data_IF_865833188922
#
_entry.id   IF_865833188922
#
_cell.length_a   1.000
_cell.length_b   1.000
_cell.length_c   1.000
_cell.angle_alpha   90.00
_cell.angle_beta   90.00
_cell.angle_gamma   90.00
#
_symmetry.space_group_name_H-M   'P 1'
#
loop_
_entity.id
_entity.type
_entity.pdbx_description
1 polymer ?
#
# COMPACT_ATOMS: atom_id res chain seq x y z
N UNK A 1 36.20 -26.29 -19.03
CA UNK A 1 34.90 -26.95 -18.72
C UNK A 1 34.81 -26.46 -17.57
N UNK A 2 35.19 -25.09 -16.74
CA UNK A 2 35.62 -24.87 -15.45
C UNK A 2 35.02 -23.21 -15.20
N UNK A 3 34.62 -22.56 -14.15
CA UNK A 3 34.12 -21.08 -14.26
C UNK A 3 32.63 -21.43 -14.41
N UNK A 4 31.88 -21.96 -13.29
CA UNK A 4 30.36 -21.25 -12.76
C UNK A 4 30.76 -20.87 -11.62
N UNK A 5 30.56 -19.54 -10.96
CA UNK A 5 30.94 -19.18 -9.65
C UNK A 5 29.94 -19.67 -8.45
N UNK A 6 30.27 -20.24 -7.84
CA UNK A 6 29.81 -20.73 -6.78
C UNK A 6 28.23 -20.31 -5.85
N UNK A 7 28.55 -19.25 -6.37
CA UNK A 7 26.89 -18.28 -5.96
C UNK A 7 26.27 -17.99 -6.67
N UNK A 8 26.14 -18.25 -7.79
CA UNK A 8 24.86 -17.83 -8.41
C UNK A 8 23.47 -17.80 -7.78
N UNK A 9 23.17 -17.13 -6.58
CA UNK A 9 22.06 -16.88 -5.95
C UNK A 9 21.14 -16.01 -7.63
N UNK A 10 21.00 -16.80 -8.24
CA UNK A 10 19.76 -16.37 -8.91
C UNK A 10 18.41 -16.08 -8.29
N UNK A 11 18.45 -14.78 -7.11
CA UNK A 11 17.38 -14.63 -6.77
C UNK A 11 16.39 -13.81 -8.04
N UNK A 12 16.20 -14.82 -8.97
CA UNK A 12 14.93 -15.29 -9.72
C UNK A 12 13.63 -15.52 -8.19
N UNK A 13 13.88 -14.15 -7.80
CA UNK A 13 12.52 -13.87 -7.60
C UNK A 13 10.96 -13.88 -8.41
N UNK A 14 10.90 -14.70 -9.02
CA UNK A 14 9.54 -14.26 -10.12
C UNK A 14 8.33 -13.88 -9.39
N UNK A 15 8.70 -12.89 -8.15
CA UNK A 15 7.51 -12.57 -7.46
C UNK A 15 7.58 -11.22 -8.13
N UNK A 16 6.19 -11.28 -9.02
CA UNK A 16 5.28 -10.60 -9.21
C UNK A 16 5.11 -9.52 -8.05
N UNK A 17 5.32 -8.07 -7.85
CA UNK A 17 5.05 -7.16 -6.95
C UNK A 17 3.27 -7.45 -6.15
N UNK A 18 3.42 -7.69 -4.78
CA UNK A 18 2.05 -7.89 -4.42
C UNK A 18 1.24 -6.55 -4.58
N UNK A 19 -0.41 -6.58 -5.07
CA UNK A 19 -1.00 -5.20 -4.78
C UNK A 19 -2.13 -5.70 -3.72
N UNK A 20 -2.82 -4.86 -3.18
CA UNK A 20 -4.10 -4.76 -2.60
C UNK A 20 -5.08 -5.27 -3.93
N UNK A 21 -5.99 -6.08 -3.54
CA UNK A 21 -7.12 -5.87 -4.11
C UNK A 21 -8.63 -6.26 -3.48
N UNK A 22 -9.30 -5.09 -3.73
CA UNK A 22 -10.45 -4.79 -3.64
C UNK A 22 -11.66 -5.62 -4.50
N UNK A 23 -12.69 -6.64 -4.20
CA UNK A 23 -13.28 -6.95 -5.05
C UNK A 23 -14.30 -6.15 -5.49
N UNK A 24 -15.64 -6.24 -6.20
CA UNK A 24 -16.48 -5.99 -6.73
C UNK A 24 -18.04 -5.88 -5.88
N UNK A 25 -18.96 -5.51 -5.90
CA UNK A 25 -20.21 -6.17 -4.83
C UNK A 25 -20.73 -4.89 -4.12
N UNK A 26 -21.80 -5.34 -3.45
CA UNK A 26 -22.25 -4.76 -2.35
C UNK A 26 -21.61 -4.58 -1.05
N UNK A 27 -20.48 -5.74 -0.42
CA UNK A 27 -19.64 -5.94 0.25
C UNK A 27 -18.34 -6.42 0.07
N UNK A 28 -17.33 -5.36 -0.75
CA UNK A 28 -16.67 -5.64 -1.19
C UNK A 28 -15.11 -6.02 0.20
N UNK A 29 -14.31 -7.01 -0.16
CA UNK A 29 -13.31 -7.25 0.43
C UNK A 29 -12.04 -6.57 -0.29
N UNK A 30 -11.26 -6.61 1.12
CA UNK A 30 -9.78 -6.00 0.52
C UNK A 30 -9.00 -7.63 0.86
N UNK A 31 -8.14 -8.00 -0.28
CA UNK A 31 -7.23 -8.96 0.18
C UNK A 31 -5.34 -8.75 -0.83
N UNK A 32 -4.79 -9.78 -0.51
CA UNK A 32 -3.45 -9.65 -1.08
C UNK A 32 -3.81 -10.29 -2.53
N UNK A 33 -3.40 -9.65 -3.30
CA UNK A 33 -3.61 -10.26 -4.96
C UNK A 33 -1.69 -9.92 -5.23
N UNK A 34 -0.74 -11.45 -6.26
CA UNK A 34 -0.26 -11.65 -6.94
C UNK A 34 -0.07 -12.49 -8.17
N UNK A 35 0.30 -11.60 -8.76
CA UNK A 35 0.56 -12.23 -10.34
C UNK A 35 -0.49 -11.25 -11.50
N UNK A 36 -0.98 -12.18 -12.74
CA UNK A 36 -1.94 -11.66 -13.90
C UNK A 36 -2.99 -10.89 -12.83
N UNK A 37 -3.62 -9.67 -12.74
CA UNK A 37 -4.88 -9.26 -12.43
C UNK A 37 -5.93 -9.65 -13.70
N UNK A 38 -6.45 -11.06 -13.43
CA UNK A 38 -7.50 -11.87 -13.43
C UNK A 38 -8.80 -11.26 -12.93
N UNK A 39 -8.87 -11.02 -11.67
CA UNK A 39 -10.54 -11.10 -11.25
C UNK A 39 -10.95 -9.75 -11.70
N UNK A 40 -12.17 -9.74 -11.20
CA UNK A 40 -12.95 -8.51 -11.42
C UNK A 40 -13.01 -7.49 -10.32
N UNK A 41 -12.31 -6.76 -10.27
CA UNK A 41 -12.12 -5.43 -9.01
C UNK A 41 -10.78 -4.44 -9.27
N UNK A 42 -10.68 -3.37 -8.10
CA UNK A 42 -9.50 -2.58 -8.28
C UNK A 42 -7.96 -3.11 -7.29
N UNK A 43 -7.21 -3.07 -8.51
CA UNK A 43 -5.88 -2.75 -7.61
C UNK A 43 -5.22 -1.81 -7.12
N UNK A 44 -4.18 -2.19 -6.13
CA UNK A 44 -3.65 -0.80 -5.48
C UNK A 44 -2.44 -1.58 -5.11
N UNK A 45 -1.09 -0.67 -5.48
CA UNK A 45 0.12 -0.89 -5.04
C UNK A 45 1.10 -0.59 -6.36
N UNK A 46 2.11 -1.25 -6.85
CA UNK A 46 2.70 -2.37 -5.90
C UNK A 46 3.40 -2.36 -4.78
N UNK A 47 3.32 -3.27 -4.07
CA UNK A 47 3.78 -2.95 -2.69
C UNK A 47 5.24 -3.58 -2.18
N UNK A 48 6.38 -3.22 -2.08
CA UNK A 48 7.29 -3.60 -1.95
C UNK A 48 7.82 -5.00 -1.15
N UNK A 49 6.94 -5.29 -0.48
CA UNK A 49 7.45 -6.78 0.31
C UNK A 49 5.97 -6.83 1.09
N UNK A 50 5.66 -8.67 1.18
CA UNK A 50 4.12 -9.31 1.19
C UNK A 50 4.40 -8.60 3.28
N UNK A 51 5.46 -8.08 3.89
CA UNK A 51 4.92 -7.74 5.56
C UNK A 51 4.67 -6.01 5.42
N UNK A 52 4.76 -5.33 4.61
CA UNK A 52 4.50 -4.18 4.10
C UNK A 52 2.80 -3.99 3.55
N UNK A 53 2.23 -5.09 2.90
CA UNK A 53 0.69 -5.13 2.37
C UNK A 53 -0.03 -5.38 3.60
N UNK A 54 0.40 -6.73 4.46
CA UNK A 54 0.12 -7.29 5.52
C UNK A 54 -0.58 -6.21 6.37
N UNK A 55 0.52 -4.79 6.71
CA UNK A 55 0.95 -4.04 7.92
C UNK A 55 -0.33 -3.37 7.16
N UNK A 56 -0.10 -2.42 5.82
CA UNK A 56 -1.41 -1.56 5.23
C UNK A 56 -2.73 -2.05 5.62
N UNK A 57 -2.84 -3.54 5.04
CA UNK A 57 -4.25 -4.19 5.32
C UNK A 57 -4.66 -4.13 6.44
N UNK A 58 -3.89 -4.72 7.78
CA UNK A 58 -3.98 -4.51 9.07
C UNK A 58 -4.21 -3.37 9.80
N UNK A 59 -3.84 -2.24 9.19
CA UNK A 59 -4.30 -0.74 9.22
C UNK A 59 -5.47 -0.30 9.29
N UNK A 60 -5.92 -0.57 7.66
CA UNK A 60 -7.30 -0.62 6.84
C UNK A 60 -8.23 -1.54 7.27
N UNK A 61 -8.33 -2.47 7.89
CA UNK A 61 -8.81 -3.39 9.04
C UNK A 61 -9.41 -2.82 9.79
N UNK A 62 -8.46 -2.02 11.05
CA UNK A 62 -8.74 -1.88 12.11
C UNK A 62 -9.11 -0.04 12.20
N UNK A 63 -9.46 0.70 10.74
CA UNK A 63 -9.26 2.04 11.11
C UNK A 63 -11.28 1.82 10.53
N UNK A 64 -11.38 1.02 9.41
CA UNK A 64 -12.98 1.07 8.50
C UNK A 64 -13.20 -0.28 8.44
N UNK A 65 -12.55 -1.22 9.22
CA UNK A 65 -13.46 -2.36 9.49
C UNK A 65 -13.98 -3.21 8.12
N UNK A 66 -13.21 -2.77 6.74
CA UNK A 66 -13.46 -3.49 5.73
C UNK A 66 -13.29 -4.86 5.89
N UNK A 67 -14.28 -5.96 5.09
CA UNK A 67 -13.69 -7.71 5.66
C UNK A 67 -12.62 -8.03 4.15
N UNK A 68 -12.11 -8.55 4.90
CA UNK A 68 -10.82 -9.43 4.66
C UNK A 68 -10.94 -11.52 4.40
N UNK A 69 -12.24 -11.29 4.57
CA UNK A 69 -12.71 -12.69 4.60
C UNK A 69 -13.07 -13.19 3.21
N UNK A 70 -12.61 -14.66 2.63
CA UNK A 70 -13.25 -15.31 1.24
C UNK A 70 -14.39 -14.92 1.32
N UNK A 71 -14.93 -15.38 -0.33
CA UNK A 71 -16.09 -15.32 -0.35
C UNK A 71 -16.70 -16.17 0.57
N UNK A 72 -16.19 -17.30 -0.02
CA UNK A 72 -16.37 -18.37 0.47
C UNK A 72 -16.54 -18.84 1.83
N UNK A 73 -16.18 -18.23 2.53
CA UNK A 73 -16.21 -17.74 3.85
C UNK A 73 -17.26 -16.77 4.43
N UNK A 74 -17.45 -15.76 3.79
CA UNK A 74 -18.82 -14.73 3.72
C UNK A 74 -20.25 -15.55 3.81
N UNK A 75 -20.81 -16.42 2.67
CA UNK A 75 -21.80 -16.97 1.93
C UNK A 75 -22.45 -17.62 2.93
N UNK A 76 -21.54 -18.61 3.73
CA UNK A 76 -21.50 -19.81 4.92
C UNK A 76 -21.83 -19.47 6.20
N UNK A 77 -21.63 -18.11 6.37
CA UNK A 77 -22.03 -17.98 7.64
C UNK A 77 -23.04 -17.37 8.51
N UNK A 78 -23.33 -18.13 9.66
CA UNK A 78 -24.60 -17.78 10.02
C UNK A 78 -24.47 -17.08 11.52
N UNK A 79 -22.92 -17.08 11.56
CA UNK A 79 -22.93 -16.36 12.80
C UNK A 79 -22.06 -15.14 12.88
N UNK A 80 -21.69 -14.01 13.72
CA UNK A 80 -19.94 -13.20 13.42
C UNK A 80 -19.09 -13.97 14.06
N UNK A 81 -17.69 -13.92 13.18
CA UNK A 81 -16.69 -14.08 13.14
C UNK A 81 -15.78 -13.53 14.05
N UNK A 82 -14.96 -14.16 14.79
CA UNK A 82 -13.39 -13.31 15.98
C UNK A 82 -13.40 -12.05 15.13
N UNK A 83 -13.47 -11.31 13.77
CA UNK A 83 -12.70 -10.09 13.53
C UNK A 83 -13.64 -9.30 13.48
N UNK A 84 -15.04 -9.65 13.95
CA UNK A 84 -16.34 -8.31 14.15
C UNK A 84 -15.51 -8.65 15.85
N UNK A 85 -16.24 -9.89 16.80
CA UNK A 85 -15.86 -9.46 17.77
C UNK A 85 -14.53 -8.42 18.64
N UNK A 86 -13.62 -8.23 17.67
CA UNK A 86 -12.30 -8.02 18.20
C UNK A 86 -12.21 -6.08 17.48
N UNK A 87 -13.53 -6.20 16.81
CA UNK A 87 -13.80 -4.67 16.09
C UNK A 87 -12.99 -4.41 14.92
N UNK A 88 -12.63 -5.51 14.26
CA UNK A 88 -12.23 -5.37 13.04
C UNK A 88 -12.74 -5.58 11.56
N UNK A 89 -14.24 -5.86 11.88
CA UNK A 89 -14.94 -5.68 10.71
C UNK A 89 -16.55 -5.35 11.79
N UNK A 90 -17.71 -5.35 10.06
CA UNK A 90 -18.73 -4.65 10.97
C UNK A 90 -19.99 -6.06 10.37
N UNK A 91 -19.16 -7.14 10.45
CA UNK A 91 -19.94 -8.65 10.05
C UNK A 91 -20.77 -8.19 8.91
N UNK A 92 -20.90 -7.69 7.49
CA UNK A 92 -22.11 -7.58 6.34
C UNK A 92 -21.85 -9.22 6.63
N UNK A 93 -21.32 -10.43 6.72
CA UNK A 93 -21.91 -11.45 6.15
C UNK A 93 -23.15 -12.04 7.22
N UNK A 94 -23.31 -11.38 8.53
CA UNK A 94 -24.77 -11.60 8.55
C UNK A 94 -25.58 -10.52 9.15
N UNK A 95 -25.44 -9.56 8.23
CA UNK A 95 -26.22 -8.29 7.85
C UNK A 95 -26.61 -7.32 9.25
N UNK A 96 -25.20 -7.17 9.70
CA UNK A 96 -25.06 -6.54 10.92
C UNK A 96 -25.09 -4.78 10.66
N UNK A 97 -24.36 -4.79 9.21
CA UNK A 97 -24.22 -3.49 8.50
C UNK A 97 -25.13 -3.10 7.52
N UNK A 98 -25.79 -1.32 7.54
CA UNK A 98 -25.81 -1.62 6.16
C UNK A 98 -25.31 -0.90 4.78
N UNK A 99 -25.52 -1.79 3.59
CA UNK A 99 -24.72 -1.54 2.42
C UNK A 99 -24.19 -0.22 2.25
N UNK A 100 -24.58 1.31 2.11
CA UNK A 100 -24.53 2.13 2.73
C UNK A 100 -23.37 2.58 3.40
N UNK A 101 -23.70 2.29 5.06
CA UNK A 101 -22.61 2.46 5.40
C UNK A 101 -21.63 1.84 5.50
N UNK A 102 -21.03 0.41 4.85
CA UNK A 102 -20.14 0.02 4.36
C UNK A 102 -19.49 0.63 3.45
N UNK A 103 -20.01 0.88 2.23
CA UNK A 103 -19.73 1.51 1.44
C UNK A 103 -18.89 2.77 1.37
N UNK A 104 -18.93 3.41 2.22
CA UNK A 104 -18.48 4.87 3.26
C UNK A 104 -17.05 4.44 3.52
N UNK A 105 -17.40 3.20 4.46
CA UNK A 105 -15.87 2.63 4.69
C UNK A 105 -15.27 2.30 4.02
N UNK A 106 -15.49 1.93 2.75
CA UNK A 106 -14.63 1.21 1.42
C UNK A 106 -14.25 2.34 0.89
N UNK A 107 -15.26 3.01 0.75
CA UNK A 107 -14.45 4.63 0.19
C UNK A 107 -13.88 5.59 0.48
N UNK A 108 -13.25 5.59 2.18
CA UNK A 108 -12.52 5.73 3.29
C UNK A 108 -11.13 4.85 2.70
N UNK A 109 -11.19 3.58 2.70
CA UNK A 109 -10.17 2.28 2.44
C UNK A 109 -9.72 3.19 0.87
N UNK A 110 -10.20 2.92 -0.04
CA UNK A 110 -10.27 3.24 -1.42
C UNK A 110 -9.37 4.81 -1.06
N UNK A 111 -9.93 5.67 -0.53
CA UNK A 111 -8.91 7.33 -0.72
C UNK A 111 -7.52 6.99 0.67
N UNK A 112 -7.32 6.37 1.26
CA UNK A 112 -6.04 6.07 2.08
C UNK A 112 -5.33 5.05 0.96
N UNK A 113 -5.61 4.06 0.58
CA UNK A 113 -5.13 3.54 -0.54
C UNK A 113 -4.24 4.22 -1.62
N UNK A 114 -5.01 5.74 -2.09
CA UNK A 114 -4.67 5.98 -3.07
C UNK A 114 -3.72 7.50 -2.88
N UNK A 115 -3.84 7.36 -1.57
CA UNK A 115 -2.71 8.37 -1.10
C UNK A 115 -3.37 9.90 -0.09
N UNK A 116 -4.58 9.60 -0.78
CA UNK A 116 -5.49 11.02 -0.58
C UNK A 116 -5.83 10.81 1.32
N UNK A 117 -4.84 10.65 2.07
CA UNK A 117 -4.94 10.74 3.15
C UNK A 117 -5.11 11.76 4.13
N UNK A 118 -4.54 13.07 3.24
CA UNK A 118 -4.81 14.59 3.84
C UNK A 118 -6.42 14.99 4.12
N UNK A 119 -6.91 14.30 2.74
CA UNK A 119 -8.13 14.80 2.11
C UNK A 119 -8.95 13.90 3.45
N UNK A 120 -9.02 12.70 3.41
CA UNK A 120 -9.77 11.42 4.55
C UNK A 120 -9.70 12.13 5.87
N UNK A 121 -8.68 12.43 6.21
CA UNK A 121 -8.08 12.89 7.78
C UNK A 121 -9.58 14.18 7.91
N UNK A 122 -9.42 15.33 7.03
CA UNK A 122 -10.11 16.76 7.00
C UNK A 122 -11.46 16.17 7.12
N UNK A 123 -12.12 15.16 6.19
CA UNK A 123 -13.56 14.35 6.30
C UNK A 123 -13.59 13.70 7.85
N UNK A 124 -13.06 13.05 8.38
CA UNK A 124 -13.31 12.68 9.27
C UNK A 124 -13.18 13.68 10.26
N UNK A 125 -12.28 14.46 10.48
CA UNK A 125 -12.02 15.66 11.52
C UNK A 125 -13.69 16.56 11.34
N UNK A 126 -13.79 16.63 10.33
CA UNK A 126 -15.70 17.57 9.54
C UNK A 126 -16.58 16.69 10.90
N UNK A 127 -16.55 14.94 9.78
CA UNK A 127 -17.78 14.22 10.73
C UNK A 127 -17.46 14.03 12.37
N UNK A 128 -16.27 14.41 12.86
CA UNK A 128 -16.00 13.97 14.36
C UNK A 128 -16.16 15.41 14.81
N UNK A 129 -16.60 16.64 14.47
CA UNK A 129 -17.48 17.91 15.02
C UNK A 129 -18.55 17.56 15.07
N UNK A 130 -19.41 17.35 13.59
CA UNK A 130 -20.49 16.95 13.51
C UNK A 130 -21.52 16.30 14.89
N UNK A 131 -20.20 15.19 14.66
CA UNK A 131 -21.05 13.93 15.85
C UNK A 131 -21.07 14.29 17.22
N UNK A 132 -20.14 15.67 17.47
CA UNK A 132 -19.94 16.00 18.99
C UNK A 132 -20.87 16.99 19.06
N UNK A 133 -21.06 17.70 17.96
CA UNK A 133 -21.98 18.87 18.36
C UNK A 133 -23.51 18.12 18.46
N UNK A 134 -23.71 17.19 17.39
CA UNK A 134 -24.86 16.05 17.75
C UNK A 134 -24.79 15.74 19.19
N UNK A 135 -24.51 15.93 20.01
CA UNK A 135 -24.35 15.10 21.11
C UNK A 135 -23.92 13.55 21.04
N UNK A 136 -23.16 13.11 20.27
CA UNK A 136 -23.11 11.65 19.77
C UNK A 136 -21.99 11.38 20.14
N UNK A 137 -21.41 11.21 21.72
CA UNK A 137 -20.03 11.22 22.22
C UNK A 137 -19.15 9.85 21.58
N UNK A 138 -19.89 8.51 21.53
CA UNK A 138 -18.95 7.55 20.97
C UNK A 138 -18.68 7.48 19.80
N UNK A 139 -19.49 7.67 18.69
CA UNK A 139 -19.49 8.27 17.20
C UNK A 139 -18.01 9.05 17.26
N UNK A 140 -18.10 9.79 17.76
CA UNK A 140 -17.21 11.07 17.72
C UNK A 140 -15.51 10.91 18.37
N UNK A 141 -15.69 10.48 19.32
CA UNK A 141 -14.55 9.34 20.15
C UNK A 141 -14.17 8.01 18.90
N UNK A 142 -14.63 7.69 18.37
CA UNK A 142 -14.46 6.03 17.14
C UNK A 142 -13.69 6.82 16.40
N UNK A 143 -14.18 8.19 15.51
CA UNK A 143 -13.82 8.95 14.44
C UNK A 143 -12.34 9.25 15.14
N UNK A 144 -12.47 10.23 16.32
CA UNK A 144 -11.24 10.54 16.79
C UNK A 144 -9.81 9.51 16.85
N UNK A 145 -10.36 8.52 16.83
CA UNK A 145 -9.58 7.18 17.08
C UNK A 145 -8.75 6.55 15.83
N UNK A 146 -10.14 7.04 14.81
CA UNK A 146 -9.76 6.42 13.21
C UNK A 146 -8.71 7.57 13.14
N UNK A 147 -8.76 8.86 13.28
CA UNK A 147 -7.48 9.99 12.60
C UNK A 147 -6.54 10.08 13.81
N UNK A 148 -6.23 9.31 14.67
CA UNK A 148 -5.29 9.13 15.67
C UNK A 148 -4.11 8.10 14.79
N UNK A 149 -5.13 6.94 14.21
CA UNK A 149 -4.67 5.68 13.96
C UNK A 149 -3.87 6.34 12.29
N UNK A 150 -4.84 6.98 11.79
CA UNK A 150 -3.84 7.82 10.42
C UNK A 150 -2.53 8.39 10.43
N UNK A 151 -2.76 9.44 11.26
CA UNK A 151 -2.21 9.82 11.55
C UNK A 151 -0.52 9.42 12.03
N UNK A 152 -0.68 8.42 12.73
CA UNK A 152 1.00 7.43 13.09
C UNK A 152 1.48 7.27 11.93
N UNK A 153 0.34 6.65 10.89
CA UNK A 153 1.00 6.00 9.64
C UNK A 153 1.82 7.37 8.24
N UNK A 154 0.83 8.30 8.44
CA UNK A 154 1.51 8.97 7.81
C UNK A 154 2.81 9.75 8.39
N UNK A 155 2.93 10.37 9.92
CA UNK A 155 4.05 10.31 10.50
C UNK A 155 5.14 8.93 10.33
N UNK A 156 5.53 8.09 10.13
CA UNK A 156 5.95 6.87 9.57
C UNK A 156 6.16 7.20 8.47
N UNK A 157 5.86 7.47 7.11
CA UNK A 157 6.14 7.94 5.80
C UNK A 157 6.35 8.91 5.64
N UNK A 158 7.01 9.89 6.23
CA UNK A 158 7.47 10.83 6.27
C UNK A 158 8.74 10.84 7.31
N UNK A 159 9.00 10.13 7.85
CA UNK A 159 10.55 9.60 8.67
C UNK A 159 10.54 8.34 7.62
N UNK A 160 10.54 7.59 7.14
CA UNK A 160 11.18 6.52 6.40
C UNK A 160 11.18 7.36 5.03
N UNK A 161 10.68 7.95 4.35
CA UNK A 161 10.79 8.62 3.08
C UNK A 161 9.96 9.99 3.12
N UNK A 162 11.50 10.93 2.57
CA UNK A 162 10.86 12.69 2.41
C UNK A 162 9.48 12.47 1.12
N UNK A 163 8.76 13.22 1.85
CA UNK A 163 7.86 13.40 1.20
C UNK A 163 7.68 13.44 -0.54
N UNK A 164 7.36 12.04 -0.44
CA UNK A 164 6.44 11.65 -1.87
C UNK A 164 5.06 11.55 -2.11
N UNK A 165 4.13 12.58 -2.08
CA UNK A 165 3.17 12.84 -2.69
C UNK A 165 3.01 11.64 -3.80
N UNK A 166 2.54 10.58 -3.44
CA UNK A 166 2.51 9.28 -4.62
C UNK A 166 0.82 9.32 -4.90
N UNK A 167 0.71 10.40 -6.05
CA UNK A 167 0.02 10.26 -6.68
C UNK A 167 -0.32 9.33 -7.91
N UNK A 168 -1.51 8.79 -7.59
CA UNK A 168 -2.13 7.76 -8.22
C UNK A 168 -1.80 7.96 -9.95
N UNK A 169 -1.43 6.92 -10.10
CA UNK A 169 -0.59 7.14 -11.79
C UNK A 169 0.72 7.34 -12.08
N UNK A 170 1.70 6.54 -11.59
CA UNK A 170 3.18 6.75 -11.83
C UNK A 170 3.77 6.11 -12.47
N UNK A 171 3.90 6.12 -13.83
CA UNK A 171 4.85 5.01 -14.89
C UNK A 171 6.01 4.47 -14.07
N UNK A 172 5.65 2.85 -14.29
CA UNK A 172 6.40 2.09 -13.33
C UNK A 172 8.03 2.70 -13.81
N UNK A 173 8.55 3.64 -15.20
CA UNK A 173 9.53 3.55 -15.41
C UNK A 173 9.65 4.93 -14.14
N UNK A 174 9.06 5.83 -13.80
CA UNK A 174 9.38 6.92 -12.69
C UNK A 174 9.64 6.39 -11.42
N UNK A 175 8.50 5.31 -11.00
CA UNK A 175 8.75 5.05 -10.25
C UNK A 175 10.33 4.22 -9.45
N UNK A 176 10.66 3.50 -10.49
CA UNK A 176 11.50 2.95 -10.38
C UNK A 176 12.94 4.07 -10.39
N UNK A 177 12.92 5.08 -11.46
CA UNK A 177 13.54 6.45 -11.74
C UNK A 177 13.99 6.44 -10.25
N UNK A 178 13.34 7.00 -9.31
CA UNK A 178 13.12 7.67 -8.11
C UNK A 178 13.47 6.77 -7.14
N UNK A 179 12.88 5.56 -7.23
CA UNK A 179 13.85 4.67 -6.37
C UNK A 179 15.61 4.43 -6.39
N UNK A 180 15.65 4.18 -7.30
CA UNK A 180 17.14 4.42 -8.01
C UNK A 180 17.99 5.27 -7.41
N UNK A 181 17.38 6.61 -7.56
CA UNK A 181 18.11 7.56 -6.45
C UNK A 181 18.04 7.97 -5.62
N UNK A 182 17.25 7.49 -4.86
CA UNK A 182 16.82 7.40 -3.45
C UNK A 182 17.89 6.35 -2.71
N UNK A 183 17.88 5.33 -3.53
CA UNK A 183 18.96 4.05 -2.76
C UNK A 183 20.07 3.91 -3.46
N UNK A 184 20.80 4.47 -4.22
CA UNK A 184 22.02 5.07 -4.66
C UNK A 184 22.52 6.39 -4.65
N UNK A 185 21.88 7.58 -4.89
CA UNK A 185 22.41 9.10 -4.58
C UNK A 185 22.27 9.29 -3.23
N UNK A 186 20.68 8.55 -2.28
CA UNK A 186 20.85 8.89 -1.13
C UNK A 186 21.35 8.16 0.07
N UNK A 187 22.41 7.45 0.03
CA UNK A 187 23.06 6.51 0.95
C UNK A 187 24.33 6.34 0.93
N UNK A 188 25.00 6.72 1.03
CA UNK A 188 26.54 6.82 0.99
C UNK A 188 27.35 5.40 1.55
N UNK A 189 26.74 4.87 1.78
CA UNK A 189 27.24 3.37 2.74
C UNK A 189 26.97 1.80 1.52
N UNK A 190 26.22 2.10 0.48
CA UNK A 190 26.46 1.12 0.03
C UNK A 190 27.19 0.24 -0.91
N UNK A 191 27.41 -1.02 -0.95
CA UNK A 191 28.00 -1.53 -2.36
C UNK A 191 26.97 -0.81 -3.54
N UNK A 192 27.96 -0.52 -4.67
CA UNK A 192 27.39 -0.04 -6.18
C UNK A 192 27.56 -0.77 -7.39
N UNK A 193 27.07 -1.88 -7.97
CA UNK A 193 27.20 -2.42 -9.04
C UNK A 193 27.96 -1.99 -10.11
N UNK A 194 28.59 -2.44 -11.17
CA UNK A 194 29.01 -2.00 -12.10
C UNK A 194 27.79 -1.30 -13.62
N UNK A 195 27.17 -2.35 -13.49
CA UNK A 195 25.66 -2.78 -14.17
C UNK A 195 24.54 -3.18 -13.79
N UNK A 196 23.80 -2.53 -13.80
CA UNK A 196 22.42 -2.75 -13.77
C UNK A 196 20.93 -2.46 -14.49
N UNK A 197 20.53 -4.22 -14.33
CA UNK A 197 19.84 -4.31 -15.62
C UNK A 197 18.66 -3.74 -15.17
N UNK A 198 17.85 -3.29 -15.85
CA UNK A 198 16.01 -2.87 -15.59
C UNK A 198 15.30 -3.50 -16.94
N UNK A 199 14.33 -3.47 -16.54
CA UNK A 199 12.79 -3.67 -17.34
C UNK A 199 12.20 -3.00 -17.90
N UNK A 200 12.66 -1.57 -17.35
CA UNK A 200 11.65 -0.05 -18.30
C UNK A 200 13.03 0.87 -19.20
N UNK A 201 12.79 1.54 -19.71
CA UNK A 201 13.60 2.55 -19.83
C UNK A 201 12.96 4.20 -19.57
N UNK A 202 14.03 5.38 -18.96
CA UNK A 202 13.38 5.83 -18.31
C UNK A 202 14.40 7.26 -18.75
N UNK A 203 14.14 8.79 -18.94
CA UNK A 203 15.30 9.47 -19.44
C UNK A 203 16.05 10.17 -18.39
N UNK A 204 15.63 9.39 -17.25
CA UNK A 204 16.36 10.33 -15.59
C UNK A 204 17.57 9.49 -15.99
N UNK A 205 17.80 8.35 -16.28
CA UNK A 205 18.52 6.96 -16.18
C UNK A 205 20.45 7.53 -15.97
N UNK A 206 20.36 8.45 -17.44
CA UNK A 206 21.88 9.06 -17.75
C UNK A 206 22.01 10.07 -16.58
N UNK A 207 20.84 11.31 -16.14
CA UNK A 207 21.05 11.69 -14.88
C UNK A 207 21.63 11.71 -13.70
N UNK A 208 20.72 9.97 -13.33
CA UNK A 208 21.22 9.13 -12.44
C UNK A 208 22.84 8.22 -12.10
N UNK A 209 22.96 8.04 -13.40
CA UNK A 209 24.38 7.56 -13.72
C UNK A 209 25.12 8.57 -13.09
N UNK A 210 24.84 9.50 -14.14
CA UNK A 210 26.03 10.78 -13.79
C UNK A 210 26.24 11.39 -12.43
N UNK A 211 24.73 11.17 -11.70
CA UNK A 211 25.45 11.81 -10.46
C UNK A 211 25.82 10.90 -9.58
N UNK A 212 25.65 9.52 -9.26
CA UNK A 212 26.41 8.17 -9.16
C UNK A 212 27.72 8.63 -9.04
N UNK A 213 28.10 8.75 -10.21
CA UNK A 213 29.73 8.52 -10.54
C UNK A 213 30.43 10.56 -10.27
N UNK A 214 29.54 11.29 -10.50
CA UNK A 214 30.25 12.61 -9.48
C UNK A 214 30.02 12.55 -7.89
N UNK A 215 28.94 11.92 -7.08
CA UNK A 215 29.07 11.56 -5.66
C UNK A 215 30.00 10.32 -5.65
N UNK A 216 30.26 9.40 -6.18
CA UNK A 216 30.83 8.04 -5.76
C UNK A 216 31.93 8.05 -6.55
N UNK A 217 32.48 8.55 -7.38
CA UNK A 217 33.38 8.27 -8.15
C UNK A 217 33.84 7.15 -8.76
N UNK A 218 32.56 6.18 -8.90
CA UNK A 218 32.41 4.81 -9.52
C UNK A 218 31.19 5.21 -10.70
N UNK A 219 31.94 4.58 -11.66
CA UNK A 219 30.77 4.44 -13.02
C UNK A 219 29.33 3.29 -12.64
N UNK A 220 28.70 3.93 -13.07
CA UNK A 220 27.14 3.17 -12.82
C UNK A 220 26.71 2.70 -14.41
N UNK A 221 26.78 1.48 -14.98
CA UNK A 221 26.09 1.86 -16.49
C UNK A 221 24.65 1.12 -15.80
N UNK A 222 23.47 1.54 -16.45
CA UNK A 222 22.13 1.28 -16.44
C UNK A 222 22.00 0.75 -17.92
N UNK A 223 21.25 -0.70 -17.97
CA UNK A 223 21.03 -1.41 -18.98
C UNK A 223 19.46 -2.18 -19.19
N UNK A 224 18.77 -2.23 -20.29
CA UNK A 224 17.83 -2.28 -20.62
C UNK A 224 18.04 -3.89 -20.73
N UNK A 225 16.97 -4.96 -20.46
CA UNK A 225 16.91 -6.26 -20.90
C UNK A 225 15.27 -6.96 -20.75
#
# INVERSE_FOLDING_TARGET
KEWRPPYNILLRDDKSYPYVFLSDGDYPRLGIHRGAKKAKGRYFGPYPSAGAIRESLSLLQKTFFVRQCEDSYYANRTRPCLQYQIKRCKAPCVGLVEPQEYAADVRHSVMFLEGRSHQLTNELNEEMERAAMALEFERAAELRDQIALLRRVQDQQSMEGGSGDVGIEEDVAEVLSAFLAQYYVGNAERELPAELIVNVVHEDFEALCAAVEALRGRELTISHR
#
